data_IF_568232896621
#
_entry.id   IF_568232896621
#
_cell.length_a   1.000
_cell.length_b   1.000
_cell.length_c   1.000
_cell.angle_alpha   90.00
_cell.angle_beta   90.00
_cell.angle_gamma   90.00
#
_symmetry.space_group_name_H-M   'P 1'
#
loop_
_entity.id
_entity.type
_entity.pdbx_description
1 polymer ?
#
# COMPACT_ATOMS: atom_id res chain seq x y z
N UNK A 1 -18.16 25.32 -31.69
CA UNK A 1 -18.37 25.09 -32.54
C UNK A 1 -18.02 23.17 -32.86
N UNK A 2 -19.43 22.61 -32.76
CA UNK A 2 -19.88 21.63 -33.23
C UNK A 2 -18.56 20.57 -33.32
N UNK A 3 -19.03 19.14 -33.25
CA UNK A 3 -19.37 18.00 -33.26
C UNK A 3 -18.99 17.00 -32.92
N UNK A 4 -19.25 16.06 -32.04
CA UNK A 4 -19.86 14.40 -32.04
C UNK A 4 -19.22 13.43 -33.11
N UNK A 5 -17.99 12.23 -32.49
CA UNK A 5 -19.07 10.84 -32.43
C UNK A 5 -18.42 9.72 -31.62
N UNK A 6 -19.42 8.76 -31.19
CA UNK A 6 -19.45 8.04 -30.26
C UNK A 6 -18.99 6.75 -30.88
N UNK A 7 -18.42 5.86 -29.88
CA UNK A 7 -18.96 4.79 -29.96
C UNK A 7 -18.53 3.86 -28.83
N UNK A 8 -19.50 3.00 -28.20
CA UNK A 8 -18.95 2.56 -26.84
C UNK A 8 -18.68 0.85 -26.35
N UNK A 9 -18.11 0.64 -24.88
CA UNK A 9 -19.01 -0.56 -24.45
C UNK A 9 -18.39 -0.96 -22.82
N UNK A 10 -19.18 -0.48 -22.51
CA UNK A 10 -19.06 -0.87 -20.85
C UNK A 10 -20.16 -0.84 -20.17
N UNK A 11 -20.95 -2.51 -19.97
CA UNK A 11 -22.10 -2.37 -19.70
C UNK A 11 -21.19 -2.65 -17.89
N UNK A 12 -22.08 -2.79 -17.01
CA UNK A 12 -23.46 -2.69 -16.99
C UNK A 12 -23.77 -3.49 -15.19
N UNK A 13 -24.74 -2.15 -14.20
CA UNK A 13 -25.09 -3.03 -13.41
C UNK A 13 -25.84 -1.37 -12.72
N UNK A 14 -25.38 -0.71 -12.98
CA UNK A 14 -26.27 0.85 -11.88
C UNK A 14 -27.32 1.42 -12.63
N UNK A 15 -27.77 1.09 -14.10
CA UNK A 15 -28.48 1.94 -14.63
C UNK A 15 -30.02 1.58 -14.14
N UNK A 16 -30.06 -0.07 -14.39
CA UNK A 16 -31.29 -0.58 -13.94
C UNK A 16 -32.44 -0.21 -12.77
N UNK A 17 -31.84 0.42 -11.84
CA UNK A 17 -32.63 0.56 -10.59
C UNK A 17 -33.33 2.02 -11.17
N UNK A 18 -32.69 2.75 -11.52
CA UNK A 18 -33.19 4.25 -12.22
C UNK A 18 -34.05 4.56 -12.51
N UNK A 19 -34.47 3.60 -13.62
CA UNK A 19 -35.54 3.52 -15.17
C UNK A 19 -36.71 3.18 -14.61
N UNK A 20 -36.75 2.23 -13.63
CA UNK A 20 -37.78 1.77 -12.85
C UNK A 20 -38.79 2.50 -11.96
N UNK A 21 -38.02 3.50 -11.68
CA UNK A 21 -38.23 4.92 -10.14
C UNK A 21 -39.27 5.77 -11.47
N UNK A 22 -38.12 5.44 -12.32
CA UNK A 22 -38.86 7.02 -13.40
C UNK A 22 -40.22 6.53 -14.50
N UNK A 23 -40.15 5.22 -14.35
CA UNK A 23 -41.42 4.75 -15.00
C UNK A 23 -42.11 4.39 -14.09
N UNK A 24 -42.57 4.36 -13.17
CA UNK A 24 -43.46 4.81 -11.92
C UNK A 24 -43.92 6.29 -11.73
N UNK A 25 -42.98 6.80 -12.04
CA UNK A 25 -43.58 8.07 -12.16
C UNK A 25 -44.60 8.91 -12.98
N UNK A 26 -44.01 8.44 -14.17
CA UNK A 26 -44.93 8.70 -15.84
C UNK A 26 -46.04 8.33 -15.61
N UNK A 27 -46.81 7.06 -14.88
CA UNK A 27 -48.12 6.37 -15.12
C UNK A 27 -49.39 7.58 -14.45
N UNK A 28 -49.09 8.34 -13.78
CA UNK A 28 -50.27 9.43 -13.33
C UNK A 28 -50.85 9.85 -14.86
N UNK A 29 -51.73 9.19 -15.05
CA UNK A 29 -52.79 9.39 -15.95
C UNK A 29 -53.67 10.01 -14.75
N UNK A 30 -53.91 11.99 -15.25
CA UNK A 30 -54.67 12.90 -15.06
C UNK A 30 -56.36 12.24 -15.18
N UNK A 31 -57.09 12.04 -14.03
CA UNK A 31 -58.56 12.42 -14.57
C UNK A 31 -59.57 11.52 -14.93
N UNK A 32 -60.45 11.53 -14.46
CA UNK A 32 -61.83 12.16 -13.51
C UNK A 32 -62.06 11.89 -12.49
N UNK A 33 -62.38 12.50 -11.38
CA UNK A 33 -63.21 12.65 -10.01
C UNK A 33 -64.91 12.77 -10.31
N UNK A 34 -65.45 11.84 -9.89
CA UNK A 34 -67.40 11.50 -9.76
C UNK A 34 -68.28 12.03 -10.94
N UNK A 35 -68.69 10.53 -11.20
CA UNK A 35 -69.91 10.40 -12.33
C UNK A 35 -70.23 9.10 -11.32
N UNK A 36 -71.42 8.93 -11.07
CA UNK A 36 -72.71 7.87 -10.92
C UNK A 36 -73.37 8.24 -12.20
N UNK A 37 -73.13 6.95 -12.79
CA UNK A 37 -74.53 6.92 -13.77
C UNK A 37 -75.29 5.62 -13.79
N UNK A 38 -76.42 5.43 -13.93
CA UNK A 38 -77.78 4.50 -13.86
C UNK A 38 -77.20 3.13 -14.25
N UNK A 39 -78.45 2.35 -13.55
CA UNK A 39 -78.42 0.83 -14.51
C UNK A 39 -79.04 1.11 -15.40
N UNK A 40 -78.03 0.61 -16.97
CA UNK A 40 -79.41 0.62 -18.28
C UNK A 40 -78.37 -0.14 -19.43
N UNK A 41 -78.48 -1.49 -19.20
CA UNK A 41 -78.34 -2.34 -20.55
C UNK A 41 -77.22 -2.40 -21.22
N UNK A 42 -76.77 -3.83 -21.46
CA UNK A 42 -75.31 -4.33 -22.04
C UNK A 42 -74.59 -3.63 -23.18
N UNK A 43 -73.48 -3.20 -23.39
CA UNK A 43 -73.12 -3.76 -24.88
C UNK A 43 -70.88 -4.18 -24.50
N UNK A 44 -70.95 -5.52 -24.84
CA UNK A 44 -69.42 -5.48 -25.14
C UNK A 44 -68.24 -5.34 -24.12
N UNK A 45 -68.18 -4.98 -23.24
CA UNK A 45 -67.14 -4.81 -22.83
C UNK A 45 -66.04 -5.97 -22.31
N UNK A 46 -64.51 -5.95 -22.65
CA UNK A 46 -63.64 -7.20 -21.70
C UNK A 46 -63.73 -6.84 -20.61
N UNK A 47 -64.03 -7.81 -19.41
CA UNK A 47 -63.99 -8.05 -18.48
C UNK A 47 -61.96 -7.86 -18.06
N UNK A 48 -62.22 -6.72 -17.39
CA UNK A 48 -60.80 -5.94 -16.91
C UNK A 48 -60.63 -6.97 -15.52
N UNK A 49 -59.95 -8.04 -14.83
CA UNK A 49 -59.83 -8.06 -13.50
C UNK A 49 -59.49 -7.22 -12.95
N UNK A 50 -60.33 -6.58 -11.22
CA UNK A 50 -59.51 -5.89 -10.61
C UNK A 50 -58.84 -5.71 -10.22
N UNK A 51 -58.19 -4.36 -10.33
CA UNK A 51 -56.83 -3.92 -9.38
C UNK A 51 -56.22 -5.05 -8.39
N UNK A 52 -55.41 -5.92 -7.96
CA UNK A 52 -54.92 -6.44 -6.72
C UNK A 52 -54.37 -5.85 -5.68
N UNK A 53 -55.13 -5.49 -4.78
CA UNK A 53 -54.43 -4.69 -3.55
C UNK A 53 -53.77 -5.37 -2.06
N UNK A 54 -52.70 -4.80 -1.77
CA UNK A 54 -51.95 -5.34 -0.87
C UNK A 54 -51.31 -6.37 -1.03
N UNK A 55 -50.57 -6.52 -2.24
CA UNK A 55 -49.89 -7.75 -3.28
C UNK A 55 -48.44 -7.06 -3.10
N UNK A 56 -47.94 -6.14 -2.63
CA UNK A 56 -46.78 -5.74 -2.54
C UNK A 56 -45.87 -6.34 -1.85
N UNK A 57 -44.29 -6.59 -1.85
CA UNK A 57 -43.66 -6.92 -1.12
C UNK A 57 -43.63 -7.13 0.66
N UNK A 58 -43.88 -5.82 0.66
CA UNK A 58 -44.27 -5.64 2.19
C UNK A 58 -45.59 -5.89 2.66
N UNK A 59 -46.07 -6.29 2.02
CA UNK A 59 -47.74 -7.47 2.29
C UNK A 59 -47.28 -8.57 2.31
N UNK A 60 -46.10 -9.34 1.84
CA UNK A 60 -45.87 -10.57 1.94
C UNK A 60 -45.58 -10.91 3.55
N UNK A 61 -46.82 -12.08 4.17
CA UNK A 61 -46.57 -12.61 5.56
C UNK A 61 -45.90 -13.84 5.74
N UNK A 62 -44.75 -14.14 4.94
CA UNK A 62 -43.50 -14.99 4.99
C UNK A 62 -42.56 -14.60 4.77
N UNK A 63 -42.10 -13.50 5.26
CA UNK A 63 -40.56 -13.33 5.17
C UNK A 63 -40.10 -12.97 6.38
N UNK A 64 -40.70 -13.41 7.54
CA UNK A 64 -39.42 -13.29 8.95
C UNK A 64 -38.86 -14.82 9.82
N UNK A 65 -39.02 -15.58 8.94
CA UNK A 65 -38.62 -17.22 9.21
C UNK A 65 -37.58 -17.68 8.31
N UNK A 66 -36.85 -16.83 7.83
CA UNK A 66 -35.40 -17.78 6.95
C UNK A 66 -34.55 -17.26 7.63
N UNK A 67 -34.12 -18.37 8.65
CA UNK A 67 -32.92 -19.12 9.27
C UNK A 67 -31.93 -18.10 9.08
N UNK A 68 -32.08 -17.36 9.66
CA UNK A 68 -30.75 -16.40 10.67
C UNK A 68 -29.55 -17.26 10.62
N UNK A 69 -29.63 -18.01 10.99
CA UNK A 69 -28.36 -18.91 11.33
C UNK A 69 -27.26 -19.53 9.58
N UNK A 70 -28.32 -18.91 8.98
CA UNK A 70 -27.41 -19.51 7.18
C UNK A 70 -26.64 -18.92 6.88
N UNK A 71 -27.59 -17.43 7.27
CA UNK A 71 -26.84 -16.31 6.55
C UNK A 71 -25.71 -15.35 7.30
N UNK A 72 -25.49 -15.55 8.12
CA UNK A 72 -24.32 -14.60 9.51
C UNK A 72 -23.12 -15.02 9.01
N UNK A 73 -22.67 -16.48 8.04
CA UNK A 73 -21.09 -16.11 7.88
C UNK A 73 -20.71 -15.55 6.44
N UNK A 74 -21.64 -14.70 5.96
CA UNK A 74 -21.25 -14.51 4.08
C UNK A 74 -20.97 -12.67 4.49
N UNK A 75 -21.30 -12.21 5.52
CA UNK A 75 -20.92 -10.65 5.59
C UNK A 75 -20.33 -10.17 6.78
N UNK A 76 -18.68 -10.82 6.15
CA UNK A 76 -17.49 -10.70 7.19
C UNK A 76 -16.95 -9.40 6.89
N UNK A 77 -17.51 -8.17 7.16
CA UNK A 77 -17.45 -6.84 6.76
C UNK A 77 -15.69 -6.29 6.68
N UNK A 78 -15.31 -5.86 5.68
CA UNK A 78 -13.84 -5.99 5.28
C UNK A 78 -12.88 -4.78 5.73
N UNK A 79 -13.93 -3.71 6.32
CA UNK A 79 -13.24 -2.56 6.95
C UNK A 79 -12.37 -2.75 8.26
N UNK A 80 -12.19 -3.77 9.15
CA UNK A 80 -11.26 -4.14 9.56
C UNK A 80 -10.28 -4.64 9.74
N UNK A 81 -9.11 -3.76 9.72
CA UNK A 81 -7.72 -3.81 9.68
C UNK A 81 -7.68 -5.17 11.03
N UNK A 82 -7.28 -6.08 10.40
CA UNK A 82 -6.87 -6.95 11.53
C UNK A 82 -5.69 -7.38 11.93
N UNK A 83 -4.56 -6.16 11.55
CA UNK A 83 -3.25 -6.34 11.89
C UNK A 83 -3.13 -4.91 12.00
N UNK A 84 -2.85 -4.13 13.14
CA UNK A 84 -2.08 -2.94 13.63
C UNK A 84 -0.68 -3.01 13.67
N UNK A 85 0.17 -2.56 12.71
CA UNK A 85 1.68 -2.29 12.69
C UNK A 85 2.11 -1.18 13.06
N UNK A 86 3.24 -1.10 13.93
CA UNK A 86 3.94 0.31 14.16
C UNK A 86 4.89 0.62 13.38
N UNK A 87 5.61 1.87 13.49
CA UNK A 87 7.20 1.92 13.07
C UNK A 87 7.49 2.29 14.83
N UNK A 88 8.10 1.52 14.95
CA UNK A 88 9.02 1.03 16.50
C UNK A 88 10.69 1.74 16.64
N UNK A 89 11.20 1.17 15.35
CA UNK A 89 12.74 1.96 15.57
C UNK A 89 12.84 2.62 13.94
N UNK A 90 13.42 3.70 14.13
CA UNK A 90 14.11 4.64 12.86
C UNK A 90 15.74 4.53 12.82
N UNK A 91 16.36 4.02 11.84
CA UNK A 91 17.48 4.28 11.22
C UNK A 91 17.41 5.33 9.99
N UNK A 92 18.53 6.34 10.42
CA UNK A 92 18.78 7.61 10.03
C UNK A 92 20.32 7.65 9.80
N UNK A 93 20.87 7.59 7.95
CA UNK A 93 21.89 7.29 7.24
C UNK A 93 21.68 8.55 6.72
N UNK A 94 22.97 9.18 7.22
CA UNK A 94 23.23 10.77 6.56
C UNK A 94 24.87 10.54 5.90
N UNK A 95 25.08 10.45 4.52
CA UNK A 95 25.95 10.35 3.89
C UNK A 95 25.89 11.47 2.99
N UNK A 96 26.79 13.00 3.40
CA UNK A 96 26.26 14.53 2.87
C UNK A 96 27.97 14.97 3.18
N UNK A 97 29.81 14.35 3.62
CA UNK A 97 30.71 14.64 3.12
C UNK A 97 30.51 16.34 3.28
N UNK A 98 30.29 17.09 4.23
CA UNK A 98 30.14 18.52 3.83
C UNK A 98 31.41 19.05 3.54
N UNK A 99 31.39 19.96 2.43
CA UNK A 99 32.36 20.83 1.72
C UNK A 99 32.98 20.13 0.80
N UNK A 100 32.16 18.88 0.41
CA UNK A 100 33.00 17.99 -0.74
C UNK A 100 31.81 17.51 -1.56
N UNK A 101 31.76 18.00 -2.73
CA UNK A 101 30.70 17.03 -3.73
C UNK A 101 31.67 15.94 -4.37
N UNK A 102 30.32 15.29 -5.01
CA UNK A 102 30.72 13.89 -4.94
C UNK A 102 31.43 13.91 -7.08
N UNK A 103 31.98 13.34 -7.50
CA UNK A 103 32.22 13.53 -8.50
C UNK A 103 31.37 13.70 -9.55
N UNK A 104 30.36 12.41 -10.04
CA UNK A 104 28.97 12.73 -10.63
C UNK A 104 28.39 13.72 -10.56
N UNK A 105 28.24 14.66 -9.97
CA UNK A 105 27.12 15.79 -9.51
C UNK A 105 27.87 17.39 -9.82
N UNK A 106 27.47 18.24 -10.74
CA UNK A 106 28.02 19.34 -11.08
C UNK A 106 27.19 20.48 -9.96
N UNK A 107 27.68 20.87 -9.04
CA UNK A 107 26.44 21.68 -8.83
C UNK A 107 26.30 23.41 -9.92
N UNK A 108 25.63 23.72 -10.02
CA UNK A 108 25.78 25.41 -10.77
C UNK A 108 25.51 26.01 -9.82
N UNK A 109 25.57 27.50 -10.02
CA UNK A 109 25.84 28.45 -9.37
C UNK A 109 24.78 30.20 -9.69
N UNK A 110 23.81 30.08 -8.64
CA UNK A 110 23.34 29.98 -7.11
C UNK A 110 23.06 28.03 -7.16
N UNK A 111 23.21 27.18 -6.58
CA UNK A 111 22.32 26.31 -5.93
C UNK A 111 21.59 25.77 -4.98
N UNK A 112 20.53 25.08 -4.59
CA UNK A 112 19.94 24.57 -3.90
C UNK A 112 20.61 24.28 -2.34
N UNK A 113 21.05 24.65 -1.16
CA UNK A 113 21.81 24.43 -0.38
C UNK A 113 21.74 23.56 1.41
N UNK A 114 20.41 23.94 1.67
CA UNK A 114 19.81 23.50 2.95
C UNK A 114 19.46 22.53 3.10
N UNK A 115 20.25 21.31 4.01
CA UNK A 115 19.60 20.47 4.13
C UNK A 115 19.13 20.46 5.86
N UNK A 116 18.09 19.71 5.83
CA UNK A 116 16.77 19.89 6.97
C UNK A 116 16.81 21.21 7.57
N UNK A 117 16.91 22.38 6.72
CA UNK A 117 16.85 23.62 7.32
C UNK A 117 18.16 23.99 7.89
N UNK A 118 19.15 23.83 7.90
CA UNK A 118 20.21 23.96 7.95
C UNK A 118 21.08 24.41 7.08
N UNK A 119 22.08 25.67 6.90
CA UNK A 119 23.10 26.04 5.45
C UNK A 119 24.12 25.25 6.34
N UNK A 120 24.63 23.84 5.40
CA UNK A 120 25.86 23.49 5.92
C UNK A 120 27.52 24.01 5.75
N UNK A 121 27.23 25.06 4.94
CA UNK A 121 28.51 25.94 4.84
C UNK A 121 28.16 27.39 6.03
N UNK A 122 27.15 27.38 6.39
CA UNK A 122 27.34 28.27 7.71
C UNK A 122 28.10 28.31 8.84
N UNK A 123 28.57 27.22 8.91
CA UNK A 123 29.43 26.32 10.24
C UNK A 123 30.60 25.72 10.26
N UNK A 124 31.18 25.04 11.04
CA UNK A 124 32.13 23.95 11.28
C UNK A 124 31.55 22.65 10.16
N UNK A 125 32.01 22.18 9.05
CA UNK A 125 31.61 20.74 8.62
C UNK A 125 31.08 19.81 9.51
N UNK A 126 31.58 19.38 10.38
CA UNK A 126 31.32 18.28 11.79
C UNK A 126 30.03 18.91 12.18
N UNK A 127 30.03 19.88 12.78
CA UNK A 127 28.67 20.63 13.59
C UNK A 127 28.16 20.93 12.74
N UNK A 128 28.03 21.20 11.64
CA UNK A 128 26.88 20.93 10.48
C UNK A 128 26.37 19.98 10.69
N UNK A 129 27.20 18.62 10.42
CA UNK A 129 26.25 17.26 9.83
C UNK A 129 25.77 16.72 11.13
N UNK A 130 26.35 17.49 12.53
CA UNK A 130 25.61 16.81 13.82
C UNK A 130 24.36 17.82 14.34
N UNK A 131 24.45 18.79 13.32
CA UNK A 131 22.57 19.88 13.58
C UNK A 131 22.08 19.61 12.49
N UNK A 132 22.30 18.97 11.14
CA UNK A 132 21.77 18.09 10.66
C UNK A 132 21.12 16.94 10.45
N UNK A 133 21.22 16.75 11.25
CA UNK A 133 20.80 15.26 11.97
C UNK A 133 20.12 14.86 13.13
N UNK A 134 20.01 16.03 14.12
CA UNK A 134 19.73 16.24 15.10
C UNK A 134 18.31 16.82 14.56
N UNK A 135 17.72 17.86 13.85
CA UNK A 135 16.82 18.28 13.21
C UNK A 135 16.39 17.48 12.26
N UNK A 136 16.75 16.76 11.61
CA UNK A 136 16.52 15.51 10.61
C UNK A 136 15.03 14.63 11.72
N UNK A 137 15.96 14.14 13.16
CA UNK A 137 15.12 13.37 14.53
C UNK A 137 14.33 14.07 15.00
N UNK A 138 14.12 15.15 15.18
CA UNK A 138 13.30 16.13 15.49
C UNK A 138 11.49 15.85 14.62
N UNK A 139 12.12 16.49 13.26
CA UNK A 139 11.23 16.25 12.01
C UNK A 139 10.54 14.95 12.42
N UNK A 140 10.96 13.96 12.30
CA UNK A 140 10.60 12.42 12.45
C UNK A 140 9.77 12.10 13.82
N UNK A 141 10.26 12.69 14.86
CA UNK A 141 9.98 12.58 16.18
C UNK A 141 8.48 13.84 16.48
N UNK A 142 8.08 14.44 15.33
CA UNK A 142 7.16 15.45 15.42
C UNK A 142 5.68 14.07 14.93
N UNK A 143 6.05 13.06 14.13
CA UNK A 143 5.26 12.20 13.53
C UNK A 143 5.19 11.09 14.33
N UNK A 144 6.26 10.65 14.69
CA UNK A 144 6.32 9.20 15.57
C UNK A 144 7.39 9.70 17.14
N UNK A 145 6.64 10.14 18.30
CA UNK A 145 7.53 10.49 19.25
C UNK A 145 8.11 9.28 20.09
N UNK A 146 7.07 8.35 19.52
CA UNK A 146 7.63 6.92 20.66
C UNK A 146 8.59 6.16 19.83
N UNK A 147 8.93 5.73 18.65
CA UNK A 147 10.29 5.15 18.52
C UNK A 147 11.32 5.62 18.88
N UNK A 148 12.25 4.80 18.78
CA UNK A 148 13.65 4.71 19.30
C UNK A 148 14.79 5.16 17.71
N UNK A 149 14.47 6.64 18.08
CA UNK A 149 15.55 6.90 16.60
C UNK A 149 17.16 7.02 16.64
N UNK A 150 17.86 6.01 16.30
CA UNK A 150 19.50 6.26 15.89
C UNK A 150 20.12 6.77 14.50
N UNK A 151 20.79 7.71 14.79
CA UNK A 151 21.67 8.41 13.38
C UNK A 151 22.59 7.91 13.04
N UNK A 152 23.39 7.94 12.11
CA UNK A 152 24.71 7.59 11.84
C UNK A 152 25.09 8.56 10.52
N UNK A 153 26.11 9.30 11.41
CA UNK A 153 26.52 10.33 10.16
C UNK A 153 27.70 9.53 9.55
N UNK A 154 27.61 10.09 7.97
CA UNK A 154 29.17 9.94 7.22
C UNK A 154 29.13 7.92 7.16
N UNK A 155 28.23 7.38 7.82
CA UNK A 155 28.80 6.07 8.26
C UNK A 155 29.56 5.30 7.29
N UNK A 156 30.39 3.95 7.76
CA UNK A 156 30.79 2.84 6.96
C UNK A 156 30.02 2.16 7.15
N UNK A 157 30.08 0.88 5.81
CA UNK A 157 29.75 -0.15 5.64
C UNK A 157 29.31 -1.35 7.42
N UNK A 158 29.86 -1.24 7.77
CA UNK A 158 29.99 -2.12 9.36
C UNK A 158 29.17 -1.38 10.09
N UNK A 159 28.98 0.23 9.82
CA UNK A 159 28.17 1.04 10.68
C UNK A 159 26.60 0.62 10.41
N UNK A 160 26.43 1.32 9.19
CA UNK A 160 25.28 0.50 8.85
C UNK A 160 24.67 -0.65 8.86
N UNK A 161 25.76 -1.79 8.82
CA UNK A 161 24.80 -3.18 9.45
C UNK A 161 24.69 -3.24 11.20
N UNK A 162 25.57 -2.55 12.06
CA UNK A 162 25.46 -2.85 12.81
C UNK A 162 24.25 -2.06 13.42
N UNK A 163 23.93 -1.13 12.92
CA UNK A 163 23.05 0.18 12.90
C UNK A 163 21.55 -0.90 12.52
N UNK A 164 21.10 -1.33 11.16
CA UNK A 164 19.95 -2.46 10.44
C UNK A 164 19.55 -3.31 12.05
N UNK A 165 20.79 -4.10 12.00
CA UNK A 165 20.84 -5.16 12.53
C UNK A 165 20.18 -4.98 14.34
N UNK A 166 20.88 -3.80 14.83
CA UNK A 166 20.06 -3.32 16.27
C UNK A 166 18.94 -2.65 16.23
N UNK A 167 18.63 -1.97 15.07
CA UNK A 167 17.04 -1.42 14.88
C UNK A 167 16.06 -2.96 14.60
N UNK A 168 16.24 -3.96 13.44
CA UNK A 168 15.20 -5.31 13.50
C UNK A 168 15.40 -5.94 14.90
N UNK A 169 16.38 -6.28 15.79
CA UNK A 169 16.63 -6.78 17.13
C UNK A 169 15.53 -6.09 18.07
N UNK A 170 15.26 -4.39 18.08
CA UNK A 170 14.59 -4.01 18.60
C UNK A 170 12.98 -3.79 18.19
N UNK A 171 12.76 -4.14 17.42
CA UNK A 171 11.47 -3.96 16.54
C UNK A 171 10.54 -5.16 16.88
N UNK A 172 11.71 -6.41 16.68
CA UNK A 172 10.85 -7.82 16.37
C UNK A 172 10.27 -7.85 14.95
N UNK A 173 8.51 -7.81 15.60
CA UNK A 173 7.79 -8.06 14.40
C UNK A 173 7.14 -6.68 13.64
N UNK A 174 7.55 -5.54 14.69
CA UNK A 174 7.07 -4.09 14.12
C UNK A 174 7.60 -3.69 13.41
N UNK A 175 7.16 -2.29 12.54
CA UNK A 175 7.81 -2.23 11.13
C UNK A 175 9.29 -1.06 11.64
N UNK A 176 10.38 -1.39 10.93
CA UNK A 176 11.79 -0.49 10.41
C UNK A 176 11.25 0.70 9.55
N UNK A 177 11.44 1.89 10.13
CA UNK A 177 11.80 3.32 9.23
C UNK A 177 13.81 3.09 8.51
N UNK A 178 14.10 3.09 7.13
CA UNK A 178 15.21 3.64 6.96
C UNK A 178 15.02 4.80 6.58
N UNK A 179 15.92 5.78 6.73
CA UNK A 179 16.48 6.51 6.10
C UNK A 179 17.62 6.76 5.58
N UNK A 180 17.61 7.17 4.56
CA UNK A 180 18.88 7.12 3.51
C UNK A 180 19.13 8.36 2.80
N UNK A 181 19.96 9.13 3.03
CA UNK A 181 20.68 10.34 2.62
C UNK A 181 21.80 10.47 1.55
N UNK A 182 21.37 10.51 0.40
CA UNK A 182 22.94 10.36 -0.25
C UNK A 182 23.37 11.30 -1.08
N UNK A 183 23.30 12.59 -0.32
CA UNK A 183 23.69 13.90 -1.19
C UNK A 183 25.09 14.35 -1.32
N UNK A 184 25.70 13.44 -0.31
CA UNK A 184 27.64 13.50 -0.76
C UNK A 184 28.07 12.47 -0.92
N UNK A 185 27.78 11.85 -1.89
CA UNK A 185 28.23 10.56 -2.51
C UNK A 185 27.25 9.98 -3.54
N UNK A 186 28.34 9.07 -4.12
CA UNK A 186 27.71 9.38 -5.99
C UNK A 186 25.96 8.85 -5.92
N UNK A 187 25.49 8.84 -7.16
CA UNK A 187 23.97 8.48 -7.47
C UNK A 187 24.42 6.98 -7.51
N UNK A 188 23.07 6.65 -6.72
CA UNK A 188 23.41 4.86 -7.04
C UNK A 188 22.92 3.86 -8.27
N UNK A 189 23.80 2.81 -8.08
CA UNK A 189 24.16 2.38 -9.71
C UNK A 189 23.11 1.20 -10.20
N UNK A 190 22.87 0.94 -11.35
CA UNK A 190 22.22 -0.18 -12.10
C UNK A 190 21.77 -1.39 -11.05
N UNK A 191 22.86 -2.42 -10.67
CA UNK A 191 22.84 -3.12 -9.44
C UNK A 191 22.19 -3.36 -8.66
N UNK A 192 21.79 -1.67 -7.92
CA UNK A 192 21.14 -1.60 -7.07
C UNK A 192 22.02 -1.50 -5.72
N UNK A 193 23.09 -0.37 -5.80
CA UNK A 193 24.05 -0.64 -4.37
C UNK A 193 23.76 1.19 -4.71
N UNK A 194 23.74 1.34 -3.19
CA UNK A 194 23.85 2.97 -2.53
C UNK A 194 25.26 3.04 -2.35
N UNK A 195 25.84 4.42 -1.78
CA UNK A 195 26.82 4.64 -1.39
C UNK A 195 27.36 5.37 -0.08
N UNK A 196 28.47 4.34 0.48
CA UNK A 196 29.14 5.22 2.00
C UNK A 196 30.27 5.72 1.78
N UNK A 197 30.84 5.54 3.48
CA UNK A 197 31.84 5.77 3.21
C UNK A 197 33.48 4.73 3.77
N UNK A 198 34.38 4.82 3.46
CA UNK A 198 35.08 4.24 4.74
C UNK A 198 35.72 4.98 5.92
N UNK A 199 36.25 4.63 6.22
CA UNK A 199 36.64 4.58 7.80
C UNK A 199 37.59 6.33 7.81
N UNK A 200 38.52 6.42 6.83
CA UNK A 200 39.45 7.55 6.60
C UNK A 200 38.81 8.61 5.17
N UNK A 201 37.38 8.53 4.92
CA UNK A 201 36.83 9.10 4.33
C UNK A 201 37.62 9.71 2.62
N UNK A 202 38.33 8.71 2.42
CA UNK A 202 39.36 8.51 0.85
C UNK A 202 38.21 8.34 0.10
N UNK A 203 37.80 6.97 0.35
CA UNK A 203 36.90 6.59 -0.70
C UNK A 203 35.22 6.02 -0.37
N UNK A 204 34.45 6.33 -1.48
CA UNK A 204 33.00 5.97 -1.30
C UNK A 204 33.05 4.23 -1.78
N UNK A 205 32.19 3.58 -0.98
CA UNK A 205 31.89 2.12 -0.67
C UNK A 205 30.81 1.79 -1.01
N UNK A 206 30.61 0.94 -2.30
CA UNK A 206 29.53 0.46 -2.51
C UNK A 206 28.83 -0.49 -1.53
N UNK A 207 27.42 0.13 -1.21
CA UNK A 207 26.48 -1.00 -0.30
C UNK A 207 25.34 -1.48 -1.24
N UNK A 208 25.34 -2.80 -1.12
CA UNK A 208 24.52 -3.96 -1.50
C UNK A 208 23.23 -3.52 -1.08
N UNK A 209 21.74 -2.77 -1.48
CA UNK A 209 20.24 -2.91 -1.27
C UNK A 209 19.71 -3.94 -0.90
N UNK A 210 20.12 -5.33 -1.31
CA UNK A 210 19.94 -6.53 -0.98
C UNK A 210 20.76 -6.95 0.41
N UNK A 211 21.85 -6.62 0.74
CA UNK A 211 22.61 -6.92 1.93
C UNK A 211 21.34 -5.83 2.60
N UNK A 212 21.86 -4.81 2.57
CA UNK A 212 21.24 -3.78 3.61
C UNK A 212 19.60 -4.59 3.78
N UNK A 213 18.61 -4.91 2.85
CA UNK A 213 17.40 -5.81 3.21
C UNK A 213 17.28 -6.78 4.11
N UNK A 214 18.45 -7.32 3.57
CA UNK A 214 18.78 -8.73 4.31
C UNK A 214 19.50 -8.58 6.09
N UNK A 215 19.38 -7.05 6.81
CA UNK A 215 19.89 -6.51 7.72
C UNK A 215 18.88 -6.39 8.49
N UNK A 216 17.69 -5.44 7.82
CA UNK A 216 16.44 -4.98 8.40
C UNK A 216 15.57 -5.86 8.02
N UNK A 217 15.47 -6.81 7.44
CA UNK A 217 14.39 -7.69 7.57
C UNK A 217 12.76 -6.92 7.66
N UNK A 218 11.66 -7.86 7.36
CA UNK A 218 10.17 -7.82 6.87
C UNK A 218 9.86 -7.39 8.56
N UNK A 219 9.12 -6.37 8.53
CA UNK A 219 8.32 -5.39 7.82
C UNK A 219 9.42 -4.13 8.23
N UNK A 220 9.36 -3.74 7.04
CA UNK A 220 10.33 -2.45 6.67
C UNK A 220 9.93 -1.06 5.56
N UNK A 221 10.05 -0.05 6.32
CA UNK A 221 10.58 1.31 5.03
C UNK A 221 10.91 1.81 5.02
N UNK A 222 11.64 2.28 3.61
CA UNK A 222 12.88 2.91 3.23
C UNK A 222 12.25 4.45 2.44
N UNK A 223 12.85 5.35 3.22
CA UNK A 223 13.33 6.66 2.47
C UNK A 223 14.38 7.17 1.84
N UNK A 224 14.58 7.41 0.70
CA UNK A 224 15.54 7.32 -0.31
C UNK A 224 15.78 8.51 -0.69
N UNK A 225 16.53 9.43 -0.22
CA UNK A 225 16.60 10.93 -0.31
C UNK A 225 18.27 10.60 -0.86
N UNK A 226 18.09 10.97 -2.72
CA UNK A 226 19.07 11.11 -3.25
C UNK A 226 19.19 11.52 -4.48
N UNK A 227 20.09 11.71 -5.35
CA UNK A 227 19.96 11.34 -6.84
C UNK A 227 19.50 10.18 -7.34
N UNK A 228 18.62 9.98 -8.57
CA UNK A 228 18.27 8.80 -9.27
C UNK A 228 17.78 7.58 -8.04
N UNK A 229 17.45 8.17 -7.20
CA UNK A 229 16.74 7.04 -6.44
C UNK A 229 15.88 5.91 -6.65
N UNK A 230 14.99 6.14 -7.85
CA UNK A 230 14.64 4.96 -8.69
C UNK A 230 15.41 4.04 -8.90
N UNK A 231 16.39 4.00 -9.53
CA UNK A 231 17.33 2.78 -9.48
C UNK A 231 17.18 2.09 -8.53
N UNK A 232 17.33 2.44 -7.17
CA UNK A 232 16.98 1.86 -5.80
C UNK A 232 16.00 1.23 -5.74
N UNK A 233 14.75 1.72 -6.29
CA UNK A 233 13.24 1.55 -5.78
C UNK A 233 12.87 0.40 -6.99
N UNK A 234 13.62 0.50 -8.33
CA UNK A 234 13.58 -0.71 -9.30
C UNK A 234 14.19 -1.94 -8.87
N UNK A 235 15.67 -2.09 -7.92
CA UNK A 235 16.65 -3.23 -7.55
C UNK A 235 15.31 -3.83 -6.28
N UNK A 236 15.11 -2.99 -5.59
CA UNK A 236 13.71 -3.34 -4.35
C UNK A 236 12.63 -4.27 -4.83
N UNK A 237 11.84 -3.51 -5.95
CA UNK A 237 10.56 -4.43 -6.39
C UNK A 237 11.24 -5.82 -7.14
N UNK A 238 12.49 -5.98 -7.79
CA UNK A 238 13.25 -7.15 -8.74
C UNK A 238 13.14 -8.40 -7.12
N UNK A 239 14.09 -7.93 -6.06
CA UNK A 239 14.12 -8.50 -5.05
C UNK A 239 12.52 -9.06 -4.72
N UNK A 240 12.13 -8.14 -4.27
CA UNK A 240 10.69 -8.62 -3.45
C UNK A 240 9.90 -9.53 -4.15
N UNK A 241 9.71 -9.11 -5.93
CA UNK A 241 9.20 -10.22 -6.96
C UNK A 241 9.70 -11.73 -6.69
N UNK A 242 11.52 -11.62 -6.78
CA UNK A 242 12.04 -13.25 -6.68
C UNK A 242 11.95 -13.73 -5.24
N UNK A 243 11.93 -13.32 -4.09
CA UNK A 243 11.66 -13.87 -2.76
C UNK A 243 9.62 -14.01 -2.95
N UNK A 244 8.87 -13.57 -3.44
CA UNK A 244 7.37 -14.07 -3.20
C UNK A 244 7.13 -15.12 -4.24
N UNK A 245 8.52 -15.10 -4.98
CA UNK A 245 8.03 -16.19 -6.67
C UNK A 245 8.82 -17.82 -5.57
N UNK A 246 10.27 -17.66 -4.61
CA UNK A 246 10.84 -18.61 -4.33
C UNK A 246 9.71 -18.88 -2.60
N UNK A 247 9.24 -18.30 -2.62
CA UNK A 247 7.94 -19.08 -0.87
C UNK A 247 7.20 -19.29 -1.84
N UNK A 248 6.43 -19.18 -3.18
CA UNK A 248 5.40 -19.88 -3.45
C UNK A 248 6.05 -21.21 -4.09
N UNK A 249 7.43 -21.23 -4.93
CA UNK A 249 8.09 -22.47 -5.23
C UNK A 249 7.58 -23.70 -4.36
N UNK A 250 7.93 -22.83 -2.47
CA UNK A 250 8.50 -23.42 -1.24
C UNK A 250 7.31 -23.84 -1.04
N UNK A 251 6.65 -23.45 -1.08
CA UNK A 251 5.23 -23.88 -0.58
C UNK A 251 3.96 -25.09 -1.09
N UNK A 252 4.71 -24.74 -2.42
CA UNK A 252 4.01 -25.85 -3.52
C UNK A 252 4.87 -27.45 -3.25
N UNK A 253 6.39 -27.53 -2.74
CA UNK A 253 6.64 -28.60 -2.72
C UNK A 253 6.38 -29.03 -1.13
N UNK A 254 6.36 -28.35 -0.12
CA UNK A 254 5.60 -28.94 0.76
C UNK A 254 4.06 -29.37 0.67
N UNK A 255 3.67 -29.38 -0.06
CA UNK A 255 2.07 -29.77 -0.01
C UNK A 255 1.86 -30.97 -0.91
N UNK A 256 3.37 -31.43 -1.56
CA UNK A 256 3.18 -32.53 -2.28
C UNK A 256 3.06 -33.88 -1.97
N UNK A 257 3.56 -34.34 -0.51
CA UNK A 257 3.90 -35.33 0.43
C UNK A 257 2.91 -35.99 0.53
N UNK A 258 1.98 -36.49 0.22
CA UNK A 258 0.43 -37.46 0.87
C UNK A 258 0.15 -38.11 -0.76
N UNK A 259 1.16 -39.20 -0.65
CA UNK A 259 0.95 -40.32 -2.25
C UNK A 259 1.53 -41.42 -1.40
N UNK A 260 0.85 -42.29 -0.89
CA UNK A 260 0.37 -43.88 -0.79
C UNK A 260 1.22 -44.85 -1.29
N UNK A 261 2.25 -45.01 0.37
CA UNK A 261 2.92 -46.09 0.06
C UNK A 261 2.07 -47.16 1.17
N UNK A 262 1.18 -47.68 0.19
CA UNK A 262 -0.10 -49.25 0.42
C UNK A 262 1.27 -50.42 0.25
N UNK A 263 1.90 -51.26 1.04
CA UNK A 263 2.10 -52.05 1.02
C UNK A 263 2.22 -53.57 2.48
N UNK A 264 0.87 -53.94 2.12
CA UNK A 264 0.90 -54.69 2.82
C UNK A 264 0.80 -56.29 2.34
N UNK A 265 1.26 -57.26 3.15
CA UNK A 265 1.86 -58.65 2.87
C UNK A 265 3.54 -59.12 3.14
N UNK A 266 3.78 -59.63 3.75
CA UNK A 266 3.04 -60.59 4.73
C UNK A 266 4.04 -61.45 5.35
N UNK A 267 3.89 -62.13 6.65
CA UNK A 267 4.65 -63.41 7.30
C UNK A 267 3.60 -64.61 6.98
N UNK A 268 4.35 -65.33 6.53
CA UNK A 268 4.26 -66.58 7.99
C UNK A 268 5.75 -67.36 7.94
N UNK A 269 5.96 -67.20 9.13
CA UNK A 269 7.37 -68.53 9.63
C UNK A 269 8.32 -68.48 10.67
#
# INVERSE_FOLDING_TARGET
MEDIDENANAGGDGAQGLTNELSRRLTMKEQPMYGIPTPGVNEGGLYKPPPTILCEERHDAASDDTDSKYLDNSAVSRWRQKEKLKTTSVAMVLCLNIGVDPPDVVKISPCARLECWVDPLSMQPAKALEAIGKNLQMQYERWQPRAKYKIHLDPTVDDVKKLCLSCRRNAKNERVLFHYNGHGVPRPTANGEIWVFNSRYTQYIPLSVYELHGWLGAPAIYVLDCSAAGLIASSFRTLLMQQAQAQAQAASRSGGGNGVGNGVGGTPG
#
